data_IF_452382153070
#
_entry.id   IF_452382153070
#
_cell.length_a   1.000
_cell.length_b   1.000
_cell.length_c   1.000
_cell.angle_alpha   90.00
_cell.angle_beta   90.00
_cell.angle_gamma   90.00
#
_symmetry.space_group_name_H-M   'P 1'
#
loop_
_entity.id
_entity.type
_entity.pdbx_description
1 polymer ?
#
# COMPACT_ATOMS: atom_id res chain seq x y z
N UNK A 1 -6.78 2.05 14.60
CA UNK A 1 -7.08 3.62 15.22
C UNK A 1 -5.76 4.54 14.61
N UNK A 2 -6.01 5.63 13.90
CA UNK A 2 -4.87 6.81 14.06
C UNK A 2 -4.31 7.29 15.62
N UNK A 3 -2.96 7.00 15.65
CA UNK A 3 -1.85 7.20 16.11
C UNK A 3 -1.41 6.95 17.37
N UNK A 4 0.18 7.04 17.28
CA UNK A 4 1.28 6.44 18.17
C UNK A 4 1.19 5.00 17.72
N UNK A 5 1.53 4.24 16.92
CA UNK A 5 2.34 2.65 16.74
C UNK A 5 2.15 2.05 17.58
N UNK A 6 0.77 1.14 17.29
CA UNK A 6 0.68 -0.79 17.42
C UNK A 6 -0.58 -0.40 19.05
N UNK A 7 -1.49 -1.18 18.65
CA UNK A 7 -2.13 -1.13 19.42
C UNK A 7 -2.37 -3.27 19.18
N UNK A 8 -2.02 -4.22 19.52
CA UNK A 8 -2.38 -5.44 19.75
C UNK A 8 -3.84 -5.39 20.68
N UNK A 9 -4.89 -6.12 20.69
CA UNK A 9 -5.66 -7.35 21.62
C UNK A 9 -6.15 -8.01 20.69
N UNK A 10 -6.77 -8.81 21.57
CA UNK A 10 -7.16 -10.60 21.31
C UNK A 10 -7.85 -11.11 22.46
N UNK A 11 -8.92 -12.04 21.58
CA UNK A 11 -9.42 -13.05 22.36
C UNK A 11 -10.28 -14.04 22.13
N UNK A 12 -10.00 -15.43 22.49
CA UNK A 12 -10.90 -16.41 22.02
C UNK A 12 -12.59 -16.98 23.09
N UNK A 13 -13.41 -16.89 22.33
CA UNK A 13 -14.23 -18.05 23.49
C UNK A 13 -15.15 -18.66 22.25
N UNK A 14 -14.70 -20.44 21.98
CA UNK A 14 -15.91 -21.12 22.06
C UNK A 14 -16.18 -21.17 20.25
N UNK A 15 -14.98 -21.04 19.28
CA UNK A 15 -14.20 -21.52 17.97
C UNK A 15 -14.60 -20.60 17.21
N UNK A 16 -14.27 -18.98 17.18
CA UNK A 16 -13.97 -18.38 16.70
C UNK A 16 -13.58 -17.10 17.20
N UNK A 17 -12.33 -16.54 16.35
CA UNK A 17 -11.73 -14.99 16.45
C UNK A 17 -10.27 -14.30 15.96
N UNK A 18 -10.03 -14.06 15.51
CA UNK A 18 -9.49 -13.38 14.03
C UNK A 18 -8.42 -12.38 14.27
N UNK A 19 -7.27 -11.99 13.31
CA UNK A 19 -6.66 -11.05 12.60
C UNK A 19 -6.24 -10.47 11.25
N UNK A 20 -6.09 -8.91 11.68
CA UNK A 20 -5.74 -8.23 10.33
C UNK A 20 -4.68 -7.55 10.91
N UNK A 21 -3.48 -6.72 10.08
CA UNK A 21 -2.42 -6.33 10.33
C UNK A 21 -2.50 -5.15 8.94
N UNK A 22 -2.36 -3.95 9.72
CA UNK A 22 -1.59 -2.36 9.07
C UNK A 22 -0.85 -2.07 9.81
N UNK A 23 0.20 -1.06 8.64
CA UNK A 23 1.34 -0.36 9.30
C UNK A 23 1.12 1.12 9.53
N UNK A 24 2.14 1.58 10.50
CA UNK A 24 1.98 3.49 10.71
C UNK A 24 2.10 4.27 9.18
N UNK A 25 2.08 3.57 7.89
CA UNK A 25 1.98 4.59 6.49
C UNK A 25 0.55 4.38 6.41
N UNK A 26 -0.22 3.08 7.00
CA UNK A 26 -1.58 2.95 6.49
C UNK A 26 -1.58 2.02 5.32
N UNK A 27 -0.29 0.40 5.47
CA UNK A 27 -0.38 -0.23 4.21
C UNK A 27 -0.93 -1.72 4.92
N UNK A 28 -2.04 -2.39 4.33
CA UNK A 28 -2.74 -3.54 4.66
C UNK A 28 -2.02 -4.16 4.29
N UNK A 29 -1.73 -5.44 5.18
CA UNK A 29 -1.03 -7.17 4.72
C UNK A 29 -1.46 -8.16 4.82
N UNK A 30 -3.12 -8.57 4.91
CA UNK A 30 -3.60 -9.52 4.26
C UNK A 30 -5.00 -9.78 5.52
N UNK A 31 -5.80 -10.87 4.35
CA UNK A 31 -7.03 -11.66 5.34
C UNK A 31 -7.39 -12.81 4.81
N UNK A 32 -7.77 -13.85 5.71
CA UNK A 32 -8.41 -14.75 5.45
C UNK A 32 -8.38 -15.85 6.16
N UNK A 33 -9.44 -16.41 7.25
CA UNK A 33 -10.80 -16.55 7.01
C UNK A 33 -11.21 -16.88 8.11
N UNK A 34 -12.75 -16.78 8.86
CA UNK A 34 -13.38 -18.08 9.89
C UNK A 34 -14.77 -17.95 8.65
N UNK A 35 -14.60 -19.05 8.22
CA UNK A 35 -15.54 -19.72 7.60
C UNK A 35 -16.44 -19.12 6.69
N UNK A 36 -16.77 -18.19 6.03
CA UNK A 36 -17.98 -17.60 4.94
C UNK A 36 -18.25 -16.62 5.91
N UNK A 37 -17.62 -15.53 6.93
CA UNK A 37 -18.06 -14.15 7.42
C UNK A 37 -17.35 -13.23 6.34
N UNK A 38 -18.61 -12.51 6.25
CA UNK A 38 -18.09 -10.92 5.21
C UNK A 38 -17.59 -10.16 6.15
N UNK A 39 -16.96 -9.22 5.68
CA UNK A 39 -15.93 -8.14 6.82
C UNK A 39 -15.86 -7.18 6.01
N UNK A 40 -15.65 -6.01 6.49
CA UNK A 40 -15.91 -4.62 5.93
C UNK A 40 -15.57 -3.59 7.33
N UNK A 41 -14.23 -2.12 6.77
CA UNK A 41 -14.36 -1.60 7.77
C UNK A 41 -14.89 -0.09 7.85
N UNK A 42 -15.54 0.57 8.47
CA UNK A 42 -15.51 2.29 7.89
C UNK A 42 -14.14 3.52 8.16
N UNK A 43 -14.27 4.37 7.63
CA UNK A 43 -13.28 5.60 7.68
C UNK A 43 -12.95 5.58 8.93
N UNK A 44 -13.81 5.57 10.37
CA UNK A 44 -13.42 5.55 11.15
C UNK A 44 -13.03 4.48 12.23
N UNK A 45 -12.57 3.34 11.41
CA UNK A 45 -11.95 1.91 11.52
C UNK A 45 -12.87 1.06 12.67
N UNK A 46 -13.99 1.58 12.51
CA UNK A 46 -15.00 0.42 12.94
C UNK A 46 -15.05 -0.75 12.21
N UNK A 47 -14.96 -2.26 12.70
CA UNK A 47 -15.34 -3.15 11.83
C UNK A 47 -16.63 -4.12 11.42
N UNK A 48 -17.20 -4.62 11.02
CA UNK A 48 -18.59 -4.81 10.26
C UNK A 48 -18.14 -6.14 9.76
N UNK A 49 -18.82 -7.00 10.77
CA UNK A 49 -19.25 -8.47 10.30
C UNK A 49 -20.32 -8.94 10.38
N UNK A 50 -20.85 -10.06 9.35
CA UNK A 50 -21.86 -11.44 9.09
C UNK A 50 -21.31 -12.30 9.79
N UNK A 51 -21.83 -12.70 11.01
CA UNK A 51 -21.29 -14.08 11.36
C UNK A 51 -22.18 -15.28 11.57
N UNK A 52 -22.32 -16.55 10.51
CA UNK A 52 -22.81 -17.79 10.70
C UNK A 52 -22.44 -18.97 9.74
N UNK A 53 -22.46 -19.70 10.60
CA UNK A 53 -22.79 -21.25 9.53
C UNK A 53 -24.69 -21.40 8.74
N UNK A 54 -24.66 -22.04 7.69
CA UNK A 54 -26.28 -21.79 6.70
C UNK A 54 -27.10 -22.60 7.76
N UNK A 55 -28.32 -21.56 7.37
CA UNK A 55 -29.54 -22.04 7.64
C UNK A 55 -30.05 -21.29 9.08
N UNK A 56 -30.26 -20.02 9.40
CA UNK A 56 -30.27 -19.33 10.51
C UNK A 56 -30.01 -17.52 10.34
N UNK A 57 -30.36 -17.09 11.39
CA UNK A 57 -30.43 -15.30 11.62
C UNK A 57 -28.74 -15.37 11.62
N UNK A 58 -28.22 -14.54 10.58
CA UNK A 58 -27.15 -13.54 10.93
C UNK A 58 -27.21 -12.36 11.39
N UNK A 59 -26.85 -11.95 12.61
CA UNK A 59 -26.31 -10.43 12.88
C UNK A 59 -25.39 -10.31 12.10
N UNK A 60 -25.12 -8.97 11.20
CA UNK A 60 -24.12 -7.43 11.20
C UNK A 60 -23.74 -7.61 12.70
N UNK A 61 -22.54 -7.61 13.00
CA UNK A 61 -21.85 -7.17 14.25
C UNK A 61 -21.14 -5.92 14.03
N UNK A 62 -21.27 -5.07 14.37
CA UNK A 62 -20.26 -4.15 15.00
C UNK A 62 -18.99 -4.38 15.95
N UNK A 63 -18.09 -3.75 15.67
CA UNK A 63 -16.82 -4.08 16.93
C UNK A 63 -16.26 -2.74 16.97
N UNK A 64 -16.32 -2.39 17.70
CA UNK A 64 -15.74 -1.39 18.05
C UNK A 64 -13.87 -1.47 18.32
N UNK A 65 -13.09 -0.90 17.74
CA UNK A 65 -11.47 -1.26 17.17
C UNK A 65 -10.74 -1.31 18.84
N UNK A 66 -11.52 0.33 19.53
CA UNK A 66 -10.66 0.50 20.96
C UNK A 66 -10.90 -0.33 22.08
N UNK A 67 -12.15 -0.77 21.98
CA UNK A 67 -12.47 -1.72 23.32
C UNK A 67 -12.82 -3.20 22.78
N UNK A 68 -12.80 -3.81 21.54
CA UNK A 68 -13.22 -5.06 21.06
C UNK A 68 -14.65 -5.44 21.72
N UNK A 69 -15.60 -3.87 22.14
CA UNK A 69 -16.94 -4.49 22.28
C UNK A 69 -17.93 -4.29 21.02
N UNK A 70 -18.62 -6.24 20.97
CA UNK A 70 -19.24 -5.84 19.86
C UNK A 70 -20.73 -5.34 19.82
N UNK A 71 -21.31 -4.64 18.91
CA UNK A 71 -23.03 -4.54 19.18
C UNK A 71 -23.74 -5.10 17.65
N UNK A 72 -24.72 -5.60 18.26
CA UNK A 72 -25.67 -6.24 16.71
C UNK A 72 -26.17 -4.89 16.37
N UNK A 73 -25.77 -4.56 15.05
CA UNK A 73 -26.64 -3.53 14.16
C UNK A 73 -27.49 -3.72 13.40
N UNK A 74 -27.82 -5.10 12.89
CA UNK A 74 -29.09 -5.51 12.33
C UNK A 74 -29.10 -6.84 12.26
N UNK A 75 -30.08 -7.75 11.77
CA UNK A 75 -30.15 -9.36 11.45
C UNK A 75 -30.84 -9.67 10.05
N UNK A 76 -29.75 -10.63 9.14
CA UNK A 76 -30.02 -11.07 8.51
C UNK A 76 -31.19 -12.34 8.83
N UNK A 77 -32.16 -12.47 8.05
CA UNK A 77 -32.85 -13.74 7.66
C UNK A 77 -32.89 -14.35 6.55
N UNK A 78 -32.32 -15.78 6.94
CA UNK A 78 -32.17 -16.64 5.14
C UNK A 78 -31.20 -15.99 4.33
N UNK A 79 -30.90 -14.91 4.44
CA UNK A 79 -29.52 -14.67 3.41
C UNK A 79 -27.82 -14.93 4.20
N UNK A 80 -27.30 -15.31 3.06
CA UNK A 80 -25.80 -15.26 2.84
C UNK A 80 -25.22 -14.48 2.48
N UNK A 81 -24.49 -13.95 3.25
CA UNK A 81 -24.09 -12.53 2.54
C UNK A 81 -22.60 -13.24 2.12
N UNK A 82 -21.85 -12.58 1.38
CA UNK A 82 -20.75 -12.83 0.71
C UNK A 82 -19.72 -12.26 0.73
N UNK A 83 -20.21 -10.76 0.87
CA UNK A 83 -18.88 -9.74 0.36
C UNK A 83 -19.79 -8.37 1.17
N UNK A 84 -18.67 -7.98 2.15
CA UNK A 84 -19.34 -6.42 2.69
C UNK A 84 -18.16 -5.49 2.36
N UNK A 85 -18.63 -3.93 1.73
CA UNK A 85 -17.81 -2.73 1.40
C UNK A 85 -18.45 -1.69 1.64
N UNK A 86 -17.50 -0.85 2.27
CA UNK A 86 -17.36 0.39 2.39
C UNK A 86 -17.40 1.70 1.83
N UNK A 87 -18.62 2.01 0.89
CA UNK A 87 -18.15 3.11 0.00
C UNK A 87 -17.44 4.24 0.65
N UNK A 88 -16.63 5.14 -0.37
CA UNK A 88 -16.02 6.28 0.37
C UNK A 88 -17.10 7.37 1.17
N UNK A 89 -18.18 6.84 1.28
CA UNK A 89 -18.99 8.00 1.94
C UNK A 89 -19.61 7.34 2.85
N UNK A 90 -18.86 6.16 3.54
CA UNK A 90 -19.47 5.36 4.92
C UNK A 90 -20.79 4.49 4.61
N UNK A 91 -21.39 4.54 3.16
CA UNK A 91 -22.19 3.36 3.06
C UNK A 91 -22.10 2.24 2.79
N UNK A 92 -22.13 0.91 3.54
CA UNK A 92 -21.97 -0.45 3.92
C UNK A 92 -23.01 -0.74 2.39
N UNK A 93 -22.54 -1.49 1.99
CA UNK A 93 -22.91 -2.48 0.39
C UNK A 93 -22.72 -3.93 1.40
N UNK A 94 -23.72 -4.81 1.01
CA UNK A 94 -23.54 -6.21 0.95
C UNK A 94 -24.36 -6.94 0.06
N UNK A 95 -23.84 -7.78 -1.45
CA UNK A 95 -23.70 -9.09 -1.87
C UNK A 95 -24.10 -10.27 -1.15
N UNK A 96 -25.65 -10.49 -1.27
CA UNK A 96 -25.89 -11.91 -0.19
C UNK A 96 -26.34 -12.89 -1.42
N UNK A 97 -26.86 -13.82 -0.81
CA UNK A 97 -27.99 -14.65 -1.76
C UNK A 97 -29.21 -15.10 -0.98
N UNK A 98 -30.20 -15.04 -1.57
CA UNK A 98 -31.42 -15.11 -0.59
C UNK A 98 -31.82 -16.49 -0.04
N UNK A 99 -31.19 -18.05 -0.70
CA UNK A 99 -31.10 -18.96 -0.08
C UNK A 99 -29.38 -19.63 -0.86
N UNK A 100 -28.97 -20.88 0.32
CA UNK A 100 -28.15 -21.24 -0.42
C UNK A 100 -27.71 -22.06 -1.70
N UNK A 101 -29.48 -22.24 -1.90
CA UNK A 101 -29.55 -22.62 -3.43
C UNK A 101 -30.01 -21.89 -4.73
N UNK A 102 -30.43 -20.87 -4.31
CA UNK A 102 -30.38 -19.65 -5.39
C UNK A 102 -29.21 -19.47 -6.65
N UNK A 103 -29.53 -19.50 -7.82
CA UNK A 103 -28.81 -18.90 -8.43
C UNK A 103 -28.37 -17.55 -8.80
N UNK A 104 -28.88 -16.39 -8.53
CA UNK A 104 -28.85 -15.39 -7.95
C UNK A 104 -28.25 -14.68 -6.71
N UNK A 105 -27.31 -13.35 -6.75
CA UNK A 105 -26.57 -12.73 -5.63
C UNK A 105 -27.60 -11.36 -6.13
N UNK A 106 -28.15 -10.61 -4.85
CA UNK A 106 -28.79 -9.81 -4.65
C UNK A 106 -27.43 -8.51 -4.08
N UNK A 107 -27.46 -7.28 -4.42
CA UNK A 107 -26.87 -6.43 -3.89
C UNK A 107 -28.18 -5.67 -2.74
N UNK A 108 -27.31 -5.03 -1.51
CA UNK A 108 -27.78 -4.45 -0.23
C UNK A 108 -26.99 -3.43 0.20
N UNK A 109 -27.74 -2.13 0.26
CA UNK A 109 -27.39 -0.89 1.06
C UNK A 109 -28.04 -1.07 2.48
N UNK A 110 -27.38 -1.32 3.39
CA UNK A 110 -27.10 -1.14 4.74
C UNK A 110 -26.78 -0.30 5.87
N UNK A 111 -27.62 0.47 6.36
CA UNK A 111 -27.53 1.43 7.06
C UNK A 111 -27.02 1.24 8.70
N UNK A 112 -26.06 1.64 8.70
CA UNK A 112 -25.72 0.57 9.98
C UNK A 112 -25.95 1.80 11.81
N UNK A 113 -26.32 2.51 11.35
CA UNK A 113 -26.83 3.12 12.55
C UNK A 113 -28.39 2.87 12.82
N UNK A 114 -29.40 2.62 11.69
CA UNK A 114 -30.33 2.16 12.14
C UNK A 114 -30.81 0.90 11.40
N UNK A 115 -29.88 0.04 11.21
CA UNK A 115 -30.24 -1.61 10.97
C UNK A 115 -31.11 -1.67 9.70
N UNK A 116 -31.70 -0.76 8.92
CA UNK A 116 -32.19 -0.83 7.71
C UNK A 116 -31.73 -1.41 6.50
N UNK A 117 -32.13 -2.57 5.95
CA UNK A 117 -31.95 -3.12 4.99
C UNK A 117 -32.28 -2.53 3.52
N UNK A 118 -31.90 -1.87 2.49
CA UNK A 118 -32.41 -1.53 1.20
C UNK A 118 -31.81 -2.47 0.08
N UNK A 119 -32.61 -2.99 -0.65
CA UNK A 119 -32.96 -3.87 -1.70
C UNK A 119 -32.97 -3.28 -2.77
N UNK A 120 -31.36 -3.01 -3.24
CA UNK A 120 -31.03 -2.53 -4.65
C UNK A 120 -31.24 -3.16 -5.88
N UNK A 121 -30.89 -4.40 -6.05
CA UNK A 121 -31.54 -5.55 -7.09
C UNK A 121 -30.49 -6.55 -6.89
N UNK A 122 -31.24 -7.53 -7.82
CA UNK A 122 -30.83 -9.06 -8.13
C UNK A 122 -29.69 -8.37 -9.38
N UNK A 123 -28.32 -9.01 -9.12
CA UNK A 123 -27.45 -8.68 -10.02
C UNK A 123 -27.65 -9.60 -11.58
N UNK A 124 -27.25 -9.47 -12.36
CA UNK A 124 -27.56 -9.77 -13.76
C UNK A 124 -27.10 -10.86 -14.06
N UNK A 125 -27.04 -12.26 -14.47
CA UNK A 125 -25.95 -13.38 -15.63
C UNK A 125 -24.78 -13.62 -14.39
N UNK A 126 -24.48 -13.57 -13.14
CA UNK A 126 -23.53 -14.13 -12.29
C UNK A 126 -24.04 -14.47 -11.11
N UNK A 127 -23.38 -16.05 -11.01
CA UNK A 127 -23.87 -16.80 -9.74
C UNK A 127 -22.83 -17.33 -8.98
N UNK A 128 -22.61 -16.31 -7.82
CA UNK A 128 -21.33 -17.10 -7.11
C UNK A 128 -20.52 -16.19 -6.95
N UNK A 129 -21.22 -14.74 -7.10
CA UNK A 129 -20.43 -12.96 -6.76
C UNK A 129 -19.88 -13.89 -5.21
N UNK A 130 -18.56 -13.67 -5.06
CA UNK A 130 -17.80 -13.49 -3.87
C UNK A 130 -16.96 -12.20 -3.72
N UNK A 131 -16.13 -11.55 -2.51
CA UNK A 131 -15.76 -10.38 -2.40
C UNK A 131 -16.80 -9.18 -2.54
N UNK A 132 -16.31 -8.46 -2.21
CA UNK A 132 -17.17 -6.76 -2.36
C UNK A 132 -16.03 -5.86 -1.75
N UNK A 133 -15.48 -4.90 -2.84
CA UNK A 133 -14.96 -3.61 -2.43
C UNK A 133 -14.92 -2.59 -3.92
N UNK A 134 -14.91 -1.37 -2.76
CA UNK A 134 -14.90 -0.26 -3.73
C UNK A 134 -13.31 -0.08 -4.22
N UNK A 135 -13.43 0.56 -4.91
CA UNK A 135 -11.78 1.16 -5.83
C UNK A 135 -11.48 2.83 -5.42
N UNK A 136 -10.75 3.21 -5.43
CA UNK A 136 -10.93 4.79 -4.88
C UNK A 136 -11.73 5.86 -5.17
N UNK A 137 -11.96 5.40 -6.82
CA UNK A 137 -12.38 6.05 -7.73
C UNK A 137 -13.91 6.16 -7.54
N UNK A 138 -14.51 4.69 -6.63
CA UNK A 138 -16.03 4.49 -5.98
C UNK A 138 -16.79 3.43 -6.98
N UNK A 139 -15.99 2.93 -7.86
CA UNK A 139 -16.46 1.58 -8.57
C UNK A 139 -16.61 0.12 -7.22
N UNK A 140 -17.50 0.02 -7.55
CA UNK A 140 -18.10 -1.18 -6.87
C UNK A 140 -17.24 -3.01 -7.75
N UNK A 141 -16.23 -2.95 -7.06
CA UNK A 141 -16.28 -4.75 -7.62
C UNK A 141 -16.28 -6.07 -7.31
N UNK A 142 -16.76 -6.96 -7.40
CA UNK A 142 -16.88 -8.69 -7.14
C UNK A 142 -15.94 -9.50 -7.68
N UNK A 143 -16.01 -10.65 -7.42
CA UNK A 143 -15.13 -11.68 -8.20
C UNK A 143 -15.83 -12.71 -8.61
N UNK A 144 -16.33 -13.04 -9.30
CA UNK A 144 -17.08 -14.42 -9.85
C UNK A 144 -16.32 -15.41 -10.40
N UNK A 145 -16.33 -16.55 -9.50
CA UNK A 145 -15.62 -17.85 -9.87
C UNK A 145 -15.46 -18.06 -11.19
N UNK A 146 -16.06 -17.96 -12.04
CA UNK A 146 -16.67 -18.70 -13.34
C UNK A 146 -16.19 -17.82 -14.64
N UNK A 147 -16.25 -16.55 -13.90
CA UNK A 147 -15.98 -15.23 -15.02
C UNK A 147 -14.67 -14.11 -14.56
N UNK A 148 -14.33 -14.29 -13.41
CA UNK A 148 -13.32 -13.51 -12.52
C UNK A 148 -14.04 -11.87 -12.23
N UNK A 149 -13.07 -11.02 -12.34
CA UNK A 149 -13.62 -8.97 -11.95
C UNK A 149 -14.54 -9.37 -12.71
N UNK A 150 -15.65 -8.92 -12.06
CA UNK A 150 -16.76 -7.82 -12.11
C UNK A 150 -17.12 -6.35 -11.64
N UNK A 151 -17.86 -5.41 -12.84
CA UNK A 151 -18.30 -4.31 -11.77
C UNK A 151 -19.74 -4.51 -11.68
N UNK A 152 -19.95 -3.77 -10.49
CA UNK A 152 -21.51 -3.60 -10.49
C UNK A 152 -21.93 -2.17 -10.19
N UNK A 153 -22.68 -1.86 -10.91
CA UNK A 153 -23.43 -0.90 -10.82
C UNK A 153 -23.70 -0.64 -9.23
N UNK A 154 -23.61 0.00 -8.35
CA UNK A 154 -24.33 0.33 -6.79
C UNK A 154 -25.17 1.18 -6.45
N UNK A 155 -26.18 1.68 -7.70
CA UNK A 155 -27.42 2.20 -7.52
C UNK A 155 -28.47 1.16 -8.74
N UNK A 156 -28.21 0.25 -9.75
CA UNK A 156 -29.06 -0.27 -10.16
C UNK A 156 -28.61 -2.01 -10.28
N UNK A 157 -27.50 -2.54 -9.57
CA UNK A 157 -27.25 -3.90 -9.49
C UNK A 157 -27.03 -4.65 -11.09
N UNK A 158 -26.92 -3.60 -12.01
CA UNK A 158 -26.05 -4.32 -13.13
C UNK A 158 -25.17 -4.53 -12.95
N UNK A 159 -24.40 -5.66 -13.88
CA UNK A 159 -23.21 -5.80 -14.04
C UNK A 159 -22.69 -6.01 -14.91
N UNK A 160 -21.12 -5.75 -15.13
CA UNK A 160 -20.47 -5.66 -16.52
C UNK A 160 -19.51 -6.23 -16.41
N UNK A 161 -19.36 -7.35 -16.94
CA UNK A 161 -17.50 -7.99 -16.97
C UNK A 161 -16.63 -7.23 -17.62
N UNK A 162 -15.43 -7.57 -16.55
CA UNK A 162 -14.49 -6.82 -17.06
C UNK A 162 -13.83 -6.84 -18.39
N UNK A 163 -13.52 -8.27 -19.29
CA UNK A 163 -13.18 -8.31 -20.45
C UNK A 163 -13.53 -9.56 -21.13
N UNK A 164 -14.61 -10.85 -20.71
CA UNK A 164 -15.14 -11.94 -20.65
C UNK A 164 -13.16 -12.61 -20.39
N UNK A 165 -12.60 -11.80 -19.00
CA UNK A 165 -11.36 -12.19 -18.42
C UNK A 165 -11.21 -13.43 -18.45
N UNK A 166 -9.95 -14.36 -19.58
CA UNK A 166 -9.90 -15.64 -19.61
C UNK A 166 -10.43 -16.10 -18.43
N UNK A 167 -10.98 -17.31 -17.78
CA UNK A 167 -10.81 -17.78 -16.63
C UNK A 167 -9.70 -18.56 -16.11
N UNK A 168 -9.17 -17.24 -14.99
CA UNK A 168 -8.53 -18.35 -14.59
C UNK A 168 -9.58 -18.92 -13.41
N UNK A 169 -9.02 -20.06 -13.15
CA UNK A 169 -10.02 -21.01 -12.24
C UNK A 169 -8.92 -20.84 -11.18
N UNK A 170 -9.36 -19.53 -10.78
CA UNK A 170 -8.88 -19.24 -9.32
C UNK A 170 -9.87 -18.97 -8.54
N UNK A 171 -9.85 -19.31 -7.36
CA UNK A 171 -11.24 -18.98 -6.12
C UNK A 171 -10.52 -17.85 -5.35
N UNK A 172 -10.96 -16.87 -5.37
CA UNK A 172 -10.77 -15.95 -4.67
C UNK A 172 -12.16 -15.25 -4.20
N UNK A 173 -12.16 -15.08 -2.69
CA UNK A 173 -12.92 -15.15 -1.73
C UNK A 173 -12.72 -13.67 -0.82
N UNK A 174 -11.89 -13.00 -0.91
CA UNK A 174 -11.69 -11.43 -0.77
C UNK A 174 -10.66 -11.02 -1.78
N UNK A 175 -10.99 -10.00 -1.89
CA UNK A 175 -10.65 -8.42 -2.48
C UNK A 175 -10.37 -7.23 -2.11
N UNK A 176 -9.53 -6.75 -1.97
CA UNK A 176 -9.02 -5.51 -1.62
C UNK A 176 -8.48 -4.58 -2.02
N UNK A 177 -8.79 -3.37 -2.51
CA UNK A 177 -8.25 -2.12 -2.95
C UNK A 177 -7.21 -1.60 -2.26
N UNK A 178 -5.88 -1.35 -2.43
CA UNK A 178 -4.93 -0.11 -2.19
C UNK A 178 -5.26 1.04 -2.24
N UNK A 179 -4.91 2.05 -1.50
CA UNK A 179 -4.98 3.22 -2.16
C UNK A 179 -4.48 3.70 -3.50
N UNK A 180 -3.35 3.54 -3.88
CA UNK A 180 -2.83 3.25 -5.00
C UNK A 180 -3.63 3.17 -6.66
N UNK A 181 -4.81 2.12 -5.91
CA UNK A 181 -5.49 1.88 -6.96
C UNK A 181 -5.38 -0.17 -7.46
N UNK A 182 -4.54 -0.61 -6.85
CA UNK A 182 -4.16 -1.97 -7.11
C UNK A 182 -4.71 -2.84 -6.73
N UNK A 183 -5.33 -3.81 -7.36
CA UNK A 183 -6.45 -4.68 -6.69
C UNK A 183 -5.97 -6.21 -6.47
N UNK A 184 -5.98 -6.43 -5.15
CA UNK A 184 -5.50 -7.95 -4.20
C UNK A 184 -6.88 -8.78 -3.96
N UNK A 185 -6.56 -10.18 -5.01
CA UNK A 185 -7.44 -10.86 -4.19
C UNK A 185 -6.62 -12.43 -4.01
N UNK A 186 -7.44 -13.15 -2.96
CA UNK A 186 -7.14 -14.68 -2.99
C UNK A 186 -8.52 -15.69 -1.56
N UNK A 187 -7.88 -16.81 -1.56
CA UNK A 187 -8.40 -17.26 -0.79
C UNK A 187 -7.04 -17.87 0.04
N UNK A 188 -6.44 -19.04 -0.72
CA UNK A 188 -5.42 -19.84 -0.30
C UNK A 188 -4.03 -19.61 -0.81
N UNK A 189 -4.35 -18.64 -2.10
CA UNK A 189 -2.92 -18.13 -2.69
C UNK A 189 -3.23 -16.65 -2.87
N UNK A 190 -2.32 -15.74 -3.33
CA UNK A 190 -2.87 -14.40 -2.88
C UNK A 190 -2.38 -14.02 -4.84
N UNK A 191 -2.94 -13.17 -5.37
CA UNK A 191 -3.29 -12.75 -6.37
C UNK A 191 -2.90 -11.27 -6.50
N UNK A 192 -1.98 -10.39 -7.44
CA UNK A 192 -2.63 -9.29 -7.90
C UNK A 192 -3.53 -9.54 -9.05
N UNK A 193 -4.74 -8.19 -9.49
CA UNK A 193 -5.58 -8.26 -10.40
C UNK A 193 -5.86 -7.12 -11.32
N UNK A 194 -5.48 -7.62 -12.49
CA UNK A 194 -5.60 -6.04 -13.61
C UNK A 194 -7.14 -5.83 -13.66
N UNK A 195 -7.52 -4.42 -13.07
CA UNK A 195 -8.73 -4.09 -12.89
C UNK A 195 -9.23 -3.58 -14.43
N UNK A 196 -8.35 -3.70 -15.84
CA UNK A 196 -8.68 -3.21 -17.16
C UNK A 196 -9.17 -4.30 -17.75
N UNK A 197 -8.25 -5.66 -17.53
CA UNK A 197 -8.32 -6.94 -18.14
C UNK A 197 -9.25 -7.90 -17.58
N UNK A 198 -8.89 -7.73 -15.96
CA UNK A 198 -9.15 -8.85 -15.32
C UNK A 198 -8.13 -10.11 -15.17
N UNK A 199 -6.83 -9.86 -15.71
CA UNK A 199 -5.73 -10.89 -15.37
C UNK A 199 -5.33 -10.83 -14.42
N UNK A 200 -4.96 -12.17 -13.73
CA UNK A 200 -4.54 -12.44 -12.08
C UNK A 200 -2.76 -12.86 -13.03
N UNK A 201 -2.09 -12.10 -11.87
CA UNK A 201 -1.00 -12.63 -11.70
C UNK A 201 -0.86 -12.59 -9.99
N UNK A 202 -0.56 -14.37 -10.04
CA UNK A 202 0.16 -15.24 -9.06
C UNK A 202 1.15 -14.19 -8.25
N UNK A 203 1.15 -14.28 -6.85
CA UNK A 203 1.80 -13.15 -6.04
C UNK A 203 2.87 -14.27 -4.75
N UNK A 204 1.79 -15.27 -4.82
CA UNK A 204 2.77 -15.88 -3.33
C UNK A 204 1.69 -17.42 -3.19
N UNK A 205 1.64 -18.06 -2.68
CA UNK A 205 1.02 -19.27 -1.37
C UNK A 205 0.46 -18.86 -0.11
N UNK A 206 -0.42 -18.57 0.40
CA UNK A 206 -0.96 -18.82 1.45
C UNK A 206 -1.29 -19.66 1.99
N UNK A 207 -1.22 -20.39 1.90
CA UNK A 207 -1.53 -22.20 2.52
C UNK A 207 -0.93 -21.81 3.89
N UNK A 208 -2.46 -21.47 4.90
CA UNK A 208 -3.00 -21.83 6.15
C UNK A 208 -2.07 -21.44 6.96
N UNK A 209 -0.61 -21.58 7.04
CA UNK A 209 0.59 -20.87 7.80
C UNK A 209 0.94 -19.36 7.61
N UNK A 210 0.80 -18.82 8.72
CA UNK A 210 1.67 -17.47 8.93
C UNK A 210 2.06 -16.90 7.45
N UNK A 211 1.75 -15.80 7.97
CA UNK A 211 2.53 -14.60 6.84
C UNK A 211 3.53 -14.49 7.58
N UNK A 212 4.55 -15.24 7.80
CA UNK A 212 5.67 -15.03 8.07
C UNK A 212 6.88 -14.62 7.11
N UNK A 213 6.51 -14.67 5.95
CA UNK A 213 6.86 -15.19 4.49
C UNK A 213 6.62 -14.22 3.80
N UNK A 214 5.59 -13.62 4.20
CA UNK A 214 5.21 -12.04 2.72
C UNK A 214 4.80 -11.54 3.76
N UNK A 215 5.95 -10.59 3.90
CA UNK A 215 6.13 -9.16 3.92
C UNK A 215 5.31 -8.62 3.14
N UNK A 216 3.93 -7.55 2.91
CA UNK A 216 3.51 -6.99 1.89
C UNK A 216 4.65 -7.01 1.02
N UNK A 217 4.27 -7.06 -0.70
CA UNK A 217 4.71 -6.64 -1.65
C UNK A 217 4.58 -5.22 -1.12
N UNK A 218 5.09 -4.65 -0.50
CA UNK A 218 5.71 -3.38 -1.07
C UNK A 218 6.46 -3.51 -2.67
N UNK A 219 5.41 -3.45 -3.21
CA UNK A 219 6.14 -3.53 -5.13
C UNK A 219 7.03 -2.73 -4.88
N UNK A 220 8.32 -2.63 -3.85
CA UNK A 220 9.14 -2.27 -4.63
C UNK A 220 9.48 -2.26 -6.36
N UNK A 221 9.30 -1.29 -7.00
CA UNK A 221 8.97 -1.64 -8.63
C UNK A 221 10.77 -1.24 -8.62
N UNK A 222 11.49 -1.90 -8.32
CA UNK A 222 13.17 -2.58 -8.89
C UNK A 222 13.77 -2.27 -10.55
N UNK A 223 13.52 -0.62 -10.54
CA UNK A 223 13.76 -0.23 -11.65
C UNK A 223 14.97 0.11 -11.90
N UNK A 224 15.70 -1.12 -12.85
CA UNK A 224 17.34 -1.01 -13.05
C UNK A 224 17.60 -0.40 -14.48
N UNK A 225 18.38 0.13 -14.38
CA UNK A 225 18.83 0.99 -15.66
C UNK A 225 19.94 -0.02 -16.10
N UNK A 226 20.85 1.00 -17.26
CA UNK A 226 22.16 -0.34 -18.14
C UNK A 226 23.33 0.72 -17.73
N UNK A 227 24.52 0.06 -18.35
CA UNK A 227 26.00 0.79 -18.32
C UNK A 227 25.65 1.51 -19.15
N UNK A 228 24.69 2.60 -19.75
CA UNK A 228 24.85 3.31 -20.98
C UNK A 228 24.01 4.35 -20.18
N UNK A 229 23.91 5.85 -20.72
CA UNK A 229 22.96 6.92 -20.36
C UNK A 229 20.87 6.64 -20.71
N UNK A 230 20.46 6.42 -19.26
CA UNK A 230 18.96 6.35 -18.84
C UNK A 230 18.32 7.40 -18.19
N UNK A 231 16.74 7.12 -18.77
CA UNK A 231 15.78 7.62 -18.01
C UNK A 231 14.96 7.47 -17.12
N UNK A 232 15.23 7.06 -15.60
CA UNK A 232 14.44 5.82 -15.10
C UNK A 232 13.30 6.73 -14.04
N UNK A 233 12.09 6.67 -14.30
CA UNK A 233 10.68 7.21 -13.36
C UNK A 233 10.15 6.06 -12.95
N UNK A 234 10.22 6.34 -11.53
CA UNK A 234 9.74 5.23 -10.28
C UNK A 234 7.82 5.93 -10.87
N UNK A 235 7.02 4.49 -10.29
CA UNK A 235 5.61 4.49 -10.01
C UNK A 235 5.00 5.15 -8.98
N UNK A 236 3.96 5.14 -8.13
CA UNK A 236 3.75 5.40 -6.83
C UNK A 236 4.05 4.33 -6.07
N UNK A 237 4.22 4.57 -4.88
CA UNK A 237 4.83 3.61 -3.53
C UNK A 237 6.54 3.57 -3.75
N UNK A 238 6.91 2.68 -2.73
CA UNK A 238 8.06 2.69 -2.77
C UNK A 238 9.11 2.31 -3.84
N UNK A 239 9.92 2.96 -4.22
CA UNK A 239 10.68 2.04 -5.36
C UNK A 239 11.83 2.43 -4.95
N UNK A 240 12.31 0.61 -5.98
CA UNK A 240 14.55 1.07 -5.83
C UNK A 240 14.30 1.32 -6.98
N UNK A 241 15.32 2.49 -7.23
CA UNK A 241 15.88 2.52 -8.37
C UNK A 241 17.29 3.13 -9.08
N UNK A 242 17.58 1.73 -9.47
CA UNK A 242 19.16 1.43 -9.81
C UNK A 242 19.99 2.32 -11.44
N UNK A 243 20.13 3.08 -11.55
CA UNK A 243 20.86 3.98 -12.50
C UNK A 243 22.35 2.79 -13.03
N UNK A 244 22.85 2.41 -12.50
CA UNK A 244 23.70 1.47 -12.56
C UNK A 244 25.39 2.23 -12.87
N UNK A 245 25.37 2.11 -14.65
CA UNK A 245 26.41 3.30 -15.24
C UNK A 245 25.68 4.01 -16.30
N UNK A 246 26.30 5.58 -16.82
CA UNK A 246 25.56 6.18 -17.37
C UNK A 246 26.00 7.68 -17.08
N UNK A 247 24.91 8.17 -17.45
CA UNK A 247 24.90 9.61 -17.24
C UNK A 247 23.36 10.33 -16.78
N UNK A 248 22.41 9.39 -15.70
CA UNK A 248 21.39 8.96 -15.70
C UNK A 248 20.44 10.25 -15.06
N UNK A 249 18.74 10.25 -15.49
CA UNK A 249 18.28 11.00 -15.17
C UNK A 249 17.08 10.49 -14.43
N UNK A 250 16.83 10.05 -12.89
CA UNK A 250 16.78 8.84 -12.00
C UNK A 250 15.61 10.26 -11.01
N UNK A 251 14.04 9.45 -11.34
CA UNK A 251 12.99 10.23 -10.90
C UNK A 251 12.01 9.07 -9.52
N UNK A 252 11.84 9.49 -8.63
CA UNK A 252 11.04 8.81 -7.29
C UNK A 252 9.78 8.24 -8.09
N UNK A 253 9.06 9.96 -7.82
CA UNK A 253 7.92 10.42 -7.62
C UNK A 253 7.19 10.09 -6.36
N UNK A 254 6.29 9.23 -5.64
CA UNK A 254 5.67 9.64 -4.80
C UNK A 254 5.91 7.99 -3.96
N UNK A 255 5.85 7.99 -3.21
CA UNK A 255 7.08 7.31 -1.59
C UNK A 255 8.37 6.97 -0.92
N UNK A 256 8.53 6.63 -0.54
CA UNK A 256 10.17 6.84 0.16
C UNK A 256 10.82 5.78 -0.68
N UNK A 257 11.33 5.97 -1.50
CA UNK A 257 12.01 6.23 -2.69
C UNK A 257 13.98 5.67 -2.18
N UNK A 258 14.29 4.54 -2.59
CA UNK A 258 15.82 4.46 -3.07
C UNK A 258 15.92 4.40 -4.05
N UNK A 259 17.45 5.80 -4.30
CA UNK A 259 17.38 6.06 -5.78
C UNK A 259 19.04 5.88 -5.88
N UNK A 260 19.36 5.00 -6.47
CA UNK A 260 21.10 5.27 -6.53
C UNK A 260 21.58 4.88 -8.11
N UNK A 261 22.65 6.05 -8.18
CA UNK A 261 22.84 6.97 -9.27
C UNK A 261 24.05 5.80 -10.20
N UNK A 262 24.39 4.68 -9.26
CA UNK A 262 25.65 4.18 -10.07
C UNK A 262 27.04 4.82 -10.05
N UNK A 263 27.31 5.13 -11.83
CA UNK A 263 28.64 5.53 -11.77
C UNK A 263 28.34 6.42 -13.07
N UNK A 264 28.93 8.05 -13.19
CA UNK A 264 28.29 8.72 -13.66
C UNK A 264 28.29 10.32 -13.73
N UNK A 265 27.51 10.98 -14.16
CA UNK A 265 26.69 11.93 -13.72
C UNK A 265 25.47 12.37 -13.73
N UNK A 266 24.51 12.20 -12.79
CA UNK A 266 23.18 11.88 -12.38
C UNK A 266 22.47 12.79 -11.94
N UNK A 267 21.68 12.67 -12.26
CA UNK A 267 20.12 13.92 -12.03
C UNK A 267 19.26 13.08 -11.30
N UNK A 268 19.47 13.02 -9.52
CA UNK A 268 18.68 12.05 -8.79
C UNK A 268 17.57 13.16 -8.44
N UNK A 269 16.60 12.87 -8.60
CA UNK A 269 15.01 13.51 -7.77
C UNK A 269 14.23 12.66 -7.05
N UNK A 270 13.88 12.75 -6.20
CA UNK A 270 13.15 11.57 -4.94
C UNK A 270 11.77 12.18 -5.16
N UNK A 271 11.63 13.15 -4.73
CA UNK A 271 10.31 13.99 -5.33
C UNK A 271 9.10 13.84 -3.86
N UNK A 272 8.45 13.10 -3.69
CA UNK A 272 7.33 13.06 -2.44
C UNK A 272 7.53 11.76 -1.86
N UNK A 273 8.24 11.90 -0.17
CA UNK A 273 8.32 10.84 0.77
C UNK A 273 9.67 10.96 1.21
N UNK A 274 9.85 9.85 2.33
CA UNK A 274 11.17 9.99 2.77
C UNK A 274 11.88 9.12 2.08
N UNK A 275 12.90 10.16 1.41
CA UNK A 275 13.80 9.53 0.18
C UNK A 275 15.42 9.30 0.54
N UNK A 276 16.15 7.93 -0.02
CA UNK A 276 17.56 7.90 0.34
C UNK A 276 18.05 7.94 -1.02
N UNK A 277 18.66 9.43 -1.22
CA UNK A 277 19.41 9.40 -2.24
C UNK A 277 20.79 9.36 -2.11
N UNK A 278 21.46 7.89 -3.15
CA UNK A 278 22.78 7.51 -3.47
C UNK A 278 23.49 8.30 -4.73
N UNK A 279 24.52 9.08 -4.98
CA UNK A 279 24.76 9.65 -6.10
C UNK A 279 25.48 8.49 -6.83
N UNK A 280 26.74 8.22 -6.08
CA UNK A 280 27.11 7.27 -6.66
C UNK A 280 28.76 7.86 -6.61
N UNK A 281 29.39 7.25 -7.80
CA UNK A 281 30.49 7.86 -8.64
C UNK A 281 30.39 8.74 -9.52
N UNK A 282 30.53 9.87 -8.90
CA UNK A 282 31.10 10.58 -10.53
C UNK A 282 30.74 11.99 -9.81
N UNK A 283 29.92 13.17 -10.67
CA UNK A 283 29.58 14.69 -10.20
C UNK A 283 28.03 14.72 -10.24
N UNK A 284 27.32 14.18 -9.26
CA UNK A 284 25.85 14.02 -9.13
C UNK A 284 24.65 15.35 -8.76
N UNK A 285 23.38 15.14 -8.71
CA UNK A 285 22.73 16.28 -8.61
C UNK A 285 21.53 15.93 -7.91
N UNK A 286 21.80 15.77 -6.62
CA UNK A 286 20.73 15.46 -5.67
C UNK A 286 19.73 16.58 -5.07
N UNK A 287 18.37 15.90 -5.85
CA UNK A 287 17.34 16.54 -5.10
C UNK A 287 16.09 15.81 -4.25
N UNK A 288 16.03 16.11 -3.27
CA UNK A 288 14.82 15.45 -2.18
C UNK A 288 13.27 15.24 -2.31
N UNK A 289 13.46 17.01 -2.33
CA UNK A 289 11.80 18.25 -2.46
C UNK A 289 11.57 17.70 -1.16
N UNK A 290 9.78 17.11 -0.94
CA UNK A 290 9.15 16.97 0.15
C UNK A 290 9.43 15.21 0.48
N UNK A 291 9.65 15.35 2.03
CA UNK A 291 9.93 14.80 2.81
C UNK A 291 11.34 14.71 3.95
N UNK A 292 11.45 13.91 4.73
CA UNK A 292 13.14 14.06 5.33
C UNK A 292 13.41 13.15 4.66
N UNK A 293 14.52 13.62 3.52
CA UNK A 293 15.11 13.08 2.72
C UNK A 293 16.53 12.50 3.69
N UNK A 294 17.19 11.47 2.53
CA UNK A 294 18.82 11.28 3.22
C UNK A 294 19.39 11.57 2.21
N UNK A 295 20.90 12.09 2.23
CA UNK A 295 21.65 12.10 0.79
C UNK A 295 22.68 11.29 1.35
N UNK A 296 23.81 10.15 0.98
CA UNK A 296 24.30 9.34 1.57
C UNK A 296 25.61 10.15 0.41
N UNK A 297 26.71 10.16 1.33
CA UNK A 297 28.02 10.58 1.31
C UNK A 297 28.99 9.33 0.95
N UNK A 298 29.46 8.97 0.37
CA UNK A 298 30.54 8.00 0.57
C UNK A 298 32.06 8.37 0.09
N UNK A 299 32.77 7.69 0.12
CA UNK A 299 34.29 7.99 0.15
C UNK A 299 34.68 7.53 -1.69
N UNK A 300 33.57 7.85 -1.79
CA UNK A 300 33.59 7.27 -3.30
C UNK A 300 34.31 9.06 -4.80
N UNK A 301 34.91 8.97 -5.73
CA UNK A 301 34.61 9.92 -6.37
C UNK A 301 33.36 11.41 -7.07
N UNK A 302 32.38 10.70 -6.28
CA UNK A 302 31.72 11.63 -5.87
C UNK A 302 31.50 13.10 -5.37
N UNK A 303 31.66 14.14 -6.43
CA UNK A 303 31.40 15.54 -5.92
C UNK A 303 30.13 16.00 -5.58
N UNK A 304 29.51 15.35 -4.83
CA UNK A 304 27.69 15.43 -5.13
C UNK A 304 27.23 17.18 -5.09
N UNK A 305 26.53 17.99 -5.58
CA UNK A 305 25.54 18.61 -5.57
C UNK A 305 24.16 18.61 -4.96
N UNK A 306 23.70 18.77 -3.52
CA UNK A 306 22.48 18.71 -3.05
C UNK A 306 21.77 19.94 -3.08
N UNK A 307 20.77 19.70 -3.55
CA UNK A 307 20.32 21.30 -3.96
C UNK A 307 19.35 21.85 -3.12
N UNK A 308 18.57 21.25 -2.25
CA UNK A 308 17.24 21.40 -1.64
C UNK A 308 17.66 21.01 -0.57
N UNK A 309 18.96 20.73 0.24
CA UNK A 309 18.45 20.18 1.97
C UNK A 309 17.78 21.53 2.49
N UNK A 310 17.26 20.37 3.66
CA UNK A 310 16.37 21.34 4.76
C UNK A 310 17.11 20.75 5.96
N UNK A 311 17.98 21.77 6.62
CA UNK A 311 18.31 21.94 7.92
C UNK A 311 17.32 21.80 8.64
N UNK A 312 17.18 20.31 10.20
CA UNK A 312 16.55 19.58 11.19
C UNK A 312 15.37 18.84 10.21
N UNK A 313 15.51 18.40 9.05
CA UNK A 313 14.23 17.95 8.32
C UNK A 313 15.09 16.87 7.61
N UNK A 314 15.98 16.94 6.37
CA UNK A 314 16.79 16.19 5.96
C UNK A 314 17.85 15.65 6.37
N UNK A 315 18.46 14.64 6.22
CA UNK A 315 19.61 13.64 6.87
C UNK A 315 21.08 13.73 5.82
N UNK A 316 22.07 13.93 6.53
CA UNK A 316 23.33 13.38 5.98
C UNK A 316 23.95 12.23 6.30
N UNK A 317 23.57 10.89 5.24
CA UNK A 317 23.97 9.88 5.70
C UNK A 317 25.90 9.32 5.44
N UNK A 318 26.16 9.11 6.36
CA UNK A 318 27.65 8.82 6.34
C UNK A 318 27.72 7.34 6.09
N UNK A 319 28.40 6.91 5.31
CA UNK A 319 28.83 5.43 4.45
C UNK A 319 29.67 4.88 5.00
N UNK A 320 30.43 3.48 5.43
CA UNK A 320 31.57 3.00 5.93
C UNK A 320 32.23 3.32 6.09
N UNK A 321 32.96 3.92 6.92
CA UNK A 321 34.46 4.52 7.33
C UNK A 321 34.64 5.63 7.37
N UNK A 322 33.27 6.52 7.03
CA UNK A 322 32.94 8.36 7.63
C UNK A 322 32.45 8.41 8.79
N UNK A 323 33.25 9.32 9.75
CA UNK A 323 32.66 9.74 10.59
C UNK A 323 32.44 11.25 10.76
N UNK A 324 31.47 12.19 11.23
CA UNK A 324 30.91 13.40 11.37
C UNK A 324 32.54 14.24 12.28
N UNK A 325 33.66 13.76 12.88
CA UNK A 325 34.54 14.04 13.71
C UNK A 325 35.97 13.92 12.00
N UNK A 326 35.71 13.21 10.85
CA UNK A 326 36.04 13.49 10.01
C UNK A 326 35.87 14.15 8.98
N UNK A 327 35.31 15.07 9.33
CA UNK A 327 34.57 16.16 8.20
C UNK A 327 35.15 17.53 8.40
N UNK A 328 35.20 18.26 7.76
CA UNK A 328 35.95 19.78 7.49
C UNK A 328 34.52 20.39 6.60
N UNK A 329 33.82 21.26 7.74
CA UNK A 329 32.40 21.96 7.23
C UNK A 329 33.01 23.31 6.37
N UNK A 330 32.96 23.72 5.68
CA UNK A 330 32.92 25.22 5.31
C UNK A 330 32.15 25.56 4.48
N UNK A 331 31.86 27.31 4.82
CA UNK A 331 31.12 28.07 3.89
C UNK A 331 31.74 28.65 2.25
N UNK A 332 31.04 28.40 1.23
CA UNK A 332 31.52 28.83 0.42
C UNK A 332 30.49 29.61 -0.83
N UNK A 333 30.53 30.83 -0.28
CA UNK A 333 29.42 32.27 -0.46
C UNK A 333 28.22 31.32 0.02
N UNK A 334 27.32 31.62 -0.85
CA UNK A 334 25.85 30.63 -0.11
C UNK A 334 25.70 29.40 -0.40
N UNK A 335 26.87 28.80 0.08
CA UNK A 335 26.43 27.15 0.11
C UNK A 335 27.57 26.29 0.77
N UNK A 336 27.18 25.63 1.53
CA UNK A 336 28.26 24.45 2.39
C UNK A 336 29.25 23.71 1.46
N UNK A 337 30.03 23.59 1.79
CA UNK A 337 31.09 22.27 0.90
C UNK A 337 31.93 21.64 2.17
N UNK A 338 31.70 20.15 1.66
CA UNK A 338 31.46 18.84 3.25
C UNK A 338 32.86 18.48 2.80
N UNK A 339 33.99 18.29 2.69
CA UNK A 339 35.24 17.50 2.43
C UNK A 339 35.54 16.82 4.03
N UNK A 340 36.12 15.26 3.50
CA UNK A 340 36.75 14.76 4.17
C UNK A 340 38.50 14.30 3.41
N UNK A 341 39.44 14.59 4.34
CA UNK A 341 40.72 14.74 4.18
C UNK A 341 41.18 15.60 2.84
N UNK A 342 40.77 17.14 3.09
CA UNK A 342 40.93 17.53 1.98
C UNK A 342 39.77 17.56 0.50
N UNK A 343 39.91 16.69 0.71
CA UNK A 343 38.58 16.09 -0.60
C UNK A 343 36.98 16.64 -0.77
N UNK A 344 36.50 17.11 -1.40
CA UNK A 344 35.53 17.48 -1.45
C UNK A 344 34.66 16.21 -1.22
N UNK A 345 33.30 15.62 -0.40
CA UNK A 345 32.58 15.25 -0.96
C UNK A 345 31.49 15.54 -1.81
N UNK A 346 30.25 16.84 -0.67
CA UNK A 346 29.40 17.04 -1.31
C UNK A 346 29.00 19.10 -1.06
N UNK A 347 28.41 19.40 -1.67
CA UNK A 347 28.25 20.67 -1.98
C UNK A 347 26.83 20.93 -1.31
N UNK A 348 25.94 21.26 -0.40
CA UNK A 348 25.02 22.09 -0.17
C UNK A 348 24.51 23.03 -0.94
N UNK A 349 23.63 23.36 -1.63
CA UNK A 349 23.10 24.50 -2.27
C UNK A 349 22.55 25.57 -0.98
N UNK A 350 22.76 26.66 -1.14
CA UNK A 350 21.89 27.68 -0.24
C UNK A 350 22.20 27.28 1.17
N UNK A 351 22.58 26.87 1.80
CA UNK A 351 22.86 25.97 3.30
C UNK A 351 23.97 27.09 3.79
N UNK A 352 23.63 27.61 4.86
CA UNK A 352 24.77 28.39 5.76
C UNK A 352 25.36 27.36 6.48
N UNK A 353 26.86 27.18 6.45
CA UNK A 353 27.35 26.10 7.05
C UNK A 353 27.63 26.20 8.60
N UNK A 354 27.24 27.14 9.45
CA UNK A 354 26.66 27.72 10.56
C UNK A 354 25.86 26.65 11.43
N UNK A 355 24.85 26.76 10.19
CA UNK A 355 23.59 26.01 10.54
C UNK A 355 23.92 24.35 10.94
N UNK A 356 24.66 23.99 10.45
CA UNK A 356 25.41 22.61 10.08
C UNK A 356 25.75 21.72 11.45
N UNK A 357 25.06 21.07 12.04
CA UNK A 357 25.86 20.04 13.20
C UNK A 357 25.38 18.54 13.33
N UNK A 358 26.29 18.47 14.13
CA UNK A 358 26.43 16.50 14.64
C UNK A 358 24.76 15.99 13.95
N UNK A 359 24.09 16.61 14.41
CA UNK A 359 22.72 15.98 14.48
C UNK A 359 21.89 15.84 12.77
N UNK A 360 22.41 16.57 11.96
CA UNK A 360 22.24 16.06 10.93
C UNK A 360 23.21 15.42 9.94
N UNK A 361 23.80 14.35 10.74
CA UNK A 361 24.81 13.53 10.00
C UNK A 361 24.04 12.43 10.79
N UNK A 362 23.85 10.97 10.08
CA UNK A 362 23.57 9.81 10.76
C UNK A 362 24.12 8.70 9.75
N UNK A 363 24.67 7.76 10.32
CA UNK A 363 25.18 6.41 10.72
C UNK A 363 24.67 5.96 8.86
N UNK A 364 25.23 5.38 7.76
CA UNK A 364 24.55 4.40 7.13
C UNK A 364 25.66 3.85 6.36
N UNK A 365 25.04 2.43 7.16
CA UNK A 365 25.47 0.98 6.92
C UNK A 365 24.86 -0.08 5.75
#
# INVERSE_FOLDING_TARGET
>A
MKKNNTIQLIGLNSGNIFQLEIDGSGSLISSSDFGGNALASNSAGHIFTVSGLPGGVRPLVEIDPKTGAESIVTQFQNLSVRGLAFSSTDELFAISNTDLNSTTDELFKLNVNTGEQINIGTTVGFNGLQALDFSPEGTLYSWDISKGLVVIDPETAQTTDVNDAVGADVDIQSIVFTDDGRLFGGRDELYEIDVETGETTFIGEGGYDDLRGIEVLEVKNEIDGTGDRDVLIGKAGNDIINGFGGNDKLIGKAGNDIINGGGGRDHIRGAGGNDILIGGNGLDRLTGNQGRDIFVLSLGQGRDIIRDFKNGVDSLGLSEGLSFSDLDIVGRGASTLIRYNNTKLASLSRVDAHTIGAEDFVPFH
#
